data_IF_100921429314
#
_entry.id   IF_100921429314
#
_cell.length_a   1.000
_cell.length_b   1.000
_cell.length_c   1.000
_cell.angle_alpha   90.00
_cell.angle_beta   90.00
_cell.angle_gamma   90.00
#
_symmetry.space_group_name_H-M   'P 1'
#
loop_
_entity.id
_entity.type
_entity.pdbx_description
1 polymer ?
#
# COMPACT_ATOMS: atom_id res chain seq x y z
N UNK A 1 -11.63 12.32 -35.00
CA UNK A 1 -12.60 11.27 -35.59
C UNK A 1 -14.26 11.89 -35.54
N UNK A 2 -14.26 12.67 -37.12
CA UNK A 2 -15.57 12.95 -37.52
C UNK A 2 -17.03 11.70 -36.98
N UNK A 3 -17.70 12.60 -36.19
CA UNK A 3 -18.63 11.39 -35.32
C UNK A 3 -19.76 11.14 -36.40
N UNK A 4 -19.73 11.14 -37.79
CA UNK A 4 -20.62 10.60 -38.47
C UNK A 4 -20.48 9.20 -38.60
N UNK A 5 -20.67 7.83 -37.73
CA UNK A 5 -21.19 6.55 -37.93
C UNK A 5 -22.40 6.72 -37.04
N UNK A 6 -23.23 6.13 -37.20
CA UNK A 6 -24.95 6.03 -36.05
C UNK A 6 -24.00 4.62 -35.45
N UNK A 7 -24.33 5.33 -34.33
CA UNK A 7 -23.65 4.06 -33.22
C UNK A 7 -23.76 2.92 -33.13
N UNK A 8 -25.30 2.30 -33.44
CA UNK A 8 -25.83 0.88 -33.78
C UNK A 8 -25.04 0.20 -34.68
N UNK A 9 -24.62 0.91 -35.69
CA UNK A 9 -23.73 0.30 -36.76
C UNK A 9 -22.56 0.09 -36.56
N UNK A 10 -22.08 0.85 -35.94
CA UNK A 10 -20.78 0.76 -35.43
C UNK A 10 -20.61 -0.72 -34.48
N UNK A 11 -21.73 -0.50 -33.90
CA UNK A 11 -22.14 -2.10 -32.65
C UNK A 11 -21.88 -3.21 -33.62
N UNK A 12 -22.64 -3.46 -34.80
CA UNK A 12 -22.96 -4.69 -35.55
C UNK A 12 -21.91 -4.86 -36.16
N UNK A 13 -21.17 -3.71 -36.89
CA UNK A 13 -19.69 -4.18 -37.06
C UNK A 13 -18.76 -4.63 -36.25
N UNK A 14 -18.62 -4.34 -35.47
CA UNK A 14 -17.99 -4.91 -34.05
C UNK A 14 -18.46 -6.49 -33.65
N UNK A 15 -19.69 -6.76 -33.45
CA UNK A 15 -20.12 -8.10 -32.92
C UNK A 15 -20.23 -9.05 -33.72
N UNK A 16 -20.43 -9.13 -34.97
CA UNK A 16 -20.77 -10.10 -35.99
C UNK A 16 -18.97 -10.69 -35.51
N UNK A 17 -17.97 -10.29 -36.57
CA UNK A 17 -17.22 -11.36 -36.30
C UNK A 17 -16.68 -11.49 -35.10
N UNK A 18 -16.75 -10.54 -33.80
CA UNK A 18 -16.66 -11.11 -32.10
C UNK A 18 -17.49 -12.12 -31.53
N UNK A 19 -18.47 -12.38 -32.15
CA UNK A 19 -19.71 -13.64 -31.89
C UNK A 19 -18.80 -14.71 -32.28
N UNK A 20 -18.74 -14.86 -33.66
CA UNK A 20 -17.42 -16.18 -34.18
C UNK A 20 -16.32 -16.12 -33.63
N UNK A 21 -15.17 -15.16 -33.28
CA UNK A 21 -13.98 -15.36 -32.74
C UNK A 21 -14.47 -15.73 -31.38
N UNK A 22 -15.85 -15.37 -30.58
CA UNK A 22 -15.89 -15.89 -29.27
C UNK A 22 -16.70 -17.73 -29.42
N UNK A 23 -17.23 -17.78 -30.50
CA UNK A 23 -17.69 -19.30 -30.82
C UNK A 23 -16.48 -20.18 -30.65
N UNK A 24 -15.48 -20.08 -31.86
CA UNK A 24 -13.99 -20.47 -32.05
C UNK A 24 -13.48 -20.35 -30.39
N UNK A 25 -13.28 -19.33 -29.61
CA UNK A 25 -12.67 -19.46 -28.90
C UNK A 25 -13.01 -20.12 -27.80
N UNK A 26 -14.45 -20.61 -27.45
CA UNK A 26 -15.19 -21.58 -26.65
C UNK A 26 -14.73 -22.65 -27.11
N UNK A 27 -14.65 -23.34 -27.71
CA UNK A 27 -14.45 -24.46 -28.25
C UNK A 27 -12.21 -25.20 -28.31
N UNK A 28 -12.10 -24.04 -28.79
CA UNK A 28 -10.27 -24.04 -29.00
C UNK A 28 -9.34 -23.97 -28.26
N UNK A 29 -10.01 -23.18 -27.10
CA UNK A 29 -9.79 -22.59 -25.93
C UNK A 29 -9.50 -23.61 -25.13
N UNK A 30 -8.16 -24.06 -24.89
CA UNK A 30 -8.09 -25.18 -23.52
C UNK A 30 -8.37 -24.08 -22.10
N UNK A 31 -9.15 -25.14 -21.53
CA UNK A 31 -9.61 -24.18 -19.83
C UNK A 31 -8.53 -24.57 -18.88
N UNK A 32 -7.80 -23.76 -18.62
CA UNK A 32 -6.22 -24.13 -17.97
C UNK A 32 -7.10 -23.40 -16.81
N UNK A 33 -8.08 -23.29 -16.31
CA UNK A 33 -8.99 -23.06 -15.30
C UNK A 33 -9.54 -24.37 -14.28
N UNK A 34 -10.04 -25.16 -15.54
CA UNK A 34 -9.96 -26.45 -14.83
C UNK A 34 -8.99 -27.58 -14.80
N UNK A 35 -8.02 -27.48 -15.54
CA UNK A 35 -6.67 -28.50 -15.59
C UNK A 35 -5.93 -28.26 -13.93
N UNK A 36 -6.04 -29.41 -13.61
CA UNK A 36 -5.72 -29.72 -11.88
C UNK A 36 -4.27 -30.70 -12.33
N UNK A 37 -3.01 -29.40 -12.49
CA UNK A 37 -1.76 -30.71 -12.36
C UNK A 37 -1.33 -31.20 -11.18
N UNK A 38 -1.39 -32.86 -10.93
CA UNK A 38 -0.93 -33.15 -10.34
C UNK A 38 0.73 -32.93 -9.52
N UNK A 39 0.63 -33.17 -7.95
CA UNK A 39 2.27 -32.99 -7.48
C UNK A 39 2.48 -33.73 -6.86
N UNK A 40 3.79 -33.99 -6.82
CA UNK A 40 4.45 -35.28 -5.61
C UNK A 40 4.20 -34.67 -4.10
N UNK A 41 4.00 -33.26 -3.78
CA UNK A 41 3.64 -32.67 -2.59
C UNK A 41 2.38 -33.08 -1.82
N UNK A 42 2.56 -33.88 -0.79
CA UNK A 42 1.47 -34.19 0.07
C UNK A 42 1.04 -32.88 1.14
N UNK A 43 -0.49 -33.06 1.31
CA UNK A 43 -1.10 -31.39 2.12
C UNK A 43 -1.05 -32.09 3.62
N UNK A 44 -0.01 -31.14 4.42
CA UNK A 44 0.23 -31.51 5.51
C UNK A 44 -0.94 -31.78 7.08
N UNK A 45 -2.74 -31.22 5.83
CA UNK A 45 -3.74 -31.53 6.90
C UNK A 45 -4.55 -32.69 6.85
N UNK A 46 -4.20 -33.37 5.84
CA UNK A 46 -5.02 -34.20 5.66
C UNK A 46 -4.33 -35.89 4.68
N UNK A 47 -2.79 -35.61 4.54
CA UNK A 47 -2.01 -36.50 3.82
C UNK A 47 -2.46 -36.67 2.16
N UNK A 48 -3.29 -35.85 1.45
CA UNK A 48 -3.68 -36.02 0.37
C UNK A 48 -2.51 -35.45 -0.59
N UNK A 49 -2.95 -35.85 -2.09
CA UNK A 49 -1.16 -34.95 -2.67
C UNK A 49 -2.20 -33.89 -3.39
N UNK A 50 -1.10 -32.66 -3.14
CA UNK A 50 -1.55 -31.63 -3.27
C UNK A 50 -1.52 -30.81 -5.14
N UNK A 51 -2.38 -30.64 -5.67
CA UNK A 51 -2.88 -30.07 -7.18
C UNK A 51 -2.28 -28.86 -7.63
N UNK A 52 -1.63 -28.34 -8.53
CA UNK A 52 -1.93 -26.98 -9.43
C UNK A 52 -2.91 -26.67 -9.81
N UNK A 53 -3.35 -25.36 -9.40
CA UNK A 53 -4.54 -25.08 -10.13
C UNK A 53 -4.39 -23.91 -10.57
N UNK A 54 -4.98 -22.92 -11.39
CA UNK A 54 -5.17 -21.45 -11.93
C UNK A 54 -6.20 -20.48 -11.27
N UNK A 55 -5.60 -19.67 -10.42
CA UNK A 55 -6.04 -18.70 -9.89
C UNK A 55 -5.69 -16.99 -10.32
N UNK A 56 -6.21 -15.97 -9.32
CA UNK A 56 -6.28 -14.60 -10.22
C UNK A 56 -4.84 -13.80 -9.70
N UNK A 57 -4.37 -15.09 -9.12
CA UNK A 57 -2.59 -14.19 -8.39
C UNK A 57 -1.84 -15.29 -9.25
N UNK A 58 -2.44 -16.13 -10.14
CA UNK A 58 -1.22 -17.23 -11.00
C UNK A 58 -1.46 -18.65 -10.57
N UNK A 59 -0.77 -19.74 -10.62
CA UNK A 59 -1.30 -21.05 -10.15
C UNK A 59 -0.64 -20.79 -8.38
N UNK A 60 -0.77 -22.11 -7.85
CA UNK A 60 -0.93 -21.78 -6.54
C UNK A 60 -1.08 -23.59 -6.18
N UNK A 61 -0.53 -24.18 -5.10
CA UNK A 61 -0.71 -25.29 -4.70
C UNK A 61 -1.91 -25.75 -4.26
N UNK A 62 -3.12 -26.81 -3.92
CA UNK A 62 -4.56 -26.88 -3.66
C UNK A 62 -4.36 -28.01 -2.95
N UNK A 63 -5.45 -28.53 -2.00
CA UNK A 63 -5.37 -29.91 -1.54
C UNK A 63 -6.32 -30.59 -2.70
N UNK A 64 -5.94 -31.96 -2.89
CA UNK A 64 -7.00 -32.88 -3.90
C UNK A 64 -8.19 -32.88 -3.35
N UNK A 65 -8.50 -32.78 -1.73
CA UNK A 65 -9.87 -33.27 -0.80
C UNK A 65 -10.75 -32.00 -0.96
N UNK A 66 -10.21 -31.14 -1.77
CA UNK A 66 -11.31 -30.04 -1.75
C UNK A 66 -12.69 -30.54 -2.11
N UNK A 67 -13.37 -30.16 -1.14
CA UNK A 67 -14.13 -28.94 -0.57
C UNK A 67 -13.80 -28.98 0.88
N UNK A 68 -13.15 -30.59 1.45
CA UNK A 68 -13.10 -31.05 2.83
C UNK A 68 -11.73 -30.49 3.12
N UNK A 69 -10.81 -29.93 2.32
CA UNK A 69 -9.90 -29.90 2.98
C UNK A 69 -8.90 -28.19 1.78
N UNK A 70 -9.39 -27.13 2.59
CA UNK A 70 -9.11 -25.74 2.07
C UNK A 70 -7.81 -25.24 1.88
N UNK A 71 -6.73 -26.10 2.00
CA UNK A 71 -5.30 -26.04 2.51
C UNK A 71 -4.37 -25.61 1.43
N UNK A 72 -4.08 -24.50 1.19
CA UNK A 72 -3.88 -23.69 -0.37
C UNK A 72 -2.48 -23.29 0.32
N UNK A 73 -0.71 -22.97 -0.79
CA UNK A 73 0.37 -22.73 -0.97
C UNK A 73 0.70 -22.06 -1.94
N UNK A 74 1.44 -21.33 -1.73
CA UNK A 74 2.06 -20.71 -3.04
C UNK A 74 2.96 -21.72 -2.66
N UNK A 75 3.95 -21.49 -4.20
CA UNK A 75 5.29 -22.39 -4.66
C UNK A 75 6.31 -21.58 -5.93
N UNK A 76 7.19 -21.88 -5.89
CA UNK A 76 8.25 -21.14 -6.67
C UNK A 76 8.79 -22.44 -7.35
N UNK A 77 9.11 -22.37 -9.18
CA UNK A 77 9.79 -23.11 -9.56
C UNK A 77 11.07 -23.62 -9.97
N UNK A 78 12.10 -24.30 -9.43
CA UNK A 78 13.43 -24.32 -9.21
C UNK A 78 13.80 -24.43 -10.91
N UNK A 79 15.15 -24.10 -11.17
CA UNK A 79 15.57 -24.17 -12.41
C UNK A 79 15.40 -25.70 -13.32
N UNK A 80 15.29 -27.08 -12.14
CA UNK A 80 15.06 -28.29 -12.07
C UNK A 80 13.36 -28.44 -12.58
N UNK A 81 12.85 -27.80 -12.18
CA UNK A 81 11.39 -27.47 -13.06
C UNK A 81 11.00 -28.47 -11.73
N UNK A 82 11.40 -28.43 -10.37
CA UNK A 82 11.09 -28.82 -9.48
C UNK A 82 9.81 -27.76 -8.53
N UNK A 83 8.75 -28.42 -7.78
CA UNK A 83 8.39 -27.33 -7.34
C UNK A 83 8.05 -27.45 -5.68
N UNK A 84 8.87 -26.14 -5.24
CA UNK A 84 9.19 -26.08 -4.07
C UNK A 84 7.96 -25.12 -3.56
N UNK A 85 7.26 -25.41 -1.99
CA UNK A 85 6.63 -24.49 -1.77
C UNK A 85 7.01 -23.39 -1.24
N UNK A 86 6.80 -22.41 -0.68
CA UNK A 86 7.12 -21.21 -0.46
C UNK A 86 6.47 -21.45 0.87
N UNK A 87 8.00 -21.77 2.29
CA UNK A 87 7.46 -21.39 3.40
C UNK A 87 7.55 -20.16 3.87
N UNK A 88 6.22 -19.80 4.47
CA UNK A 88 5.69 -18.62 4.57
C UNK A 88 7.54 -17.61 6.03
N UNK A 89 7.80 -16.71 5.98
CA UNK A 89 9.23 -16.32 6.39
C UNK A 89 8.66 -16.11 7.70
N UNK A 90 9.32 -16.95 8.96
CA UNK A 90 9.19 -16.62 10.13
C UNK A 90 10.51 -15.26 10.40
N UNK A 91 9.58 -14.57 11.48
CA UNK A 91 10.13 -13.17 11.93
C UNK A 91 10.82 -13.63 13.11
N UNK A 92 12.25 -13.40 13.55
CA UNK A 92 12.42 -13.40 14.63
C UNK A 92 11.40 -12.52 16.55
N UNK A 93 10.54 -11.90 15.70
CA UNK A 93 10.00 -11.57 16.81
C UNK A 93 8.54 -12.37 16.81
N UNK A 94 8.50 -12.20 18.56
CA UNK A 94 7.35 -13.24 19.92
C UNK A 94 6.40 -12.82 19.89
N UNK A 95 5.06 -13.43 19.58
CA UNK A 95 3.83 -12.66 19.99
C UNK A 95 3.58 -12.66 21.42
N UNK A 96 3.00 -11.71 21.86
CA UNK A 96 2.98 -10.71 22.92
C UNK A 96 1.77 -11.61 23.86
N UNK A 97 0.74 -12.37 22.93
CA UNK A 97 -0.22 -13.31 23.42
C UNK A 97 0.36 -14.52 24.16
N UNK A 98 1.30 -14.96 23.96
CA UNK A 98 1.81 -16.95 23.58
C UNK A 98 3.05 -17.11 23.22
N UNK A 99 4.03 -16.10 22.96
CA UNK A 99 5.51 -16.62 22.89
C UNK A 99 5.61 -17.37 21.91
N UNK A 100 5.27 -17.61 20.81
CA UNK A 100 5.05 -18.00 19.30
C UNK A 100 5.71 -17.54 18.46
N UNK A 101 6.57 -17.81 17.79
CA UNK A 101 7.23 -16.83 16.62
C UNK A 101 6.23 -16.02 15.87
N UNK A 102 5.96 -14.86 14.98
CA UNK A 102 5.37 -14.88 14.41
C UNK A 102 5.98 -14.74 12.67
N UNK A 103 4.75 -14.92 11.87
CA UNK A 103 4.99 -15.26 10.25
C UNK A 103 4.55 -13.89 9.85
N UNK A 104 5.15 -13.90 8.42
CA UNK A 104 4.98 -12.77 7.70
C UNK A 104 3.60 -13.46 6.45
N UNK A 105 2.19 -12.41 7.02
CA UNK A 105 0.83 -12.82 6.34
C UNK A 105 0.41 -11.62 5.67
N UNK A 106 -0.61 -12.07 4.48
CA UNK A 106 -1.04 -11.12 3.34
C UNK A 106 -2.50 -11.16 3.78
N UNK A 107 -2.62 -10.39 4.02
CA UNK A 107 -4.46 -9.57 4.17
C UNK A 107 -4.20 -8.62 3.22
N UNK A 108 -5.95 -8.09 3.48
CA UNK A 108 -6.24 -7.16 2.69
C UNK A 108 -5.89 -5.85 3.16
N UNK A 109 -5.09 -5.28 4.09
CA UNK A 109 -4.23 -4.18 4.39
C UNK A 109 -3.46 -4.30 3.73
N UNK A 110 -2.16 -5.29 3.24
CA UNK A 110 -0.96 -5.42 3.33
C UNK A 110 -0.23 -6.68 3.58
N UNK A 111 1.06 -7.09 3.98
CA UNK A 111 1.41 -7.67 5.26
C UNK A 111 1.31 -7.30 6.21
N UNK A 112 1.74 -8.12 7.19
CA UNK A 112 1.09 -7.92 8.53
C UNK A 112 1.92 -9.34 9.31
N UNK A 113 2.21 -9.32 10.66
CA UNK A 113 2.65 -10.34 11.54
C UNK A 113 1.72 -10.99 12.07
N UNK A 114 1.56 -11.84 11.63
CA UNK A 114 0.38 -13.17 12.50
C UNK A 114 1.20 -14.09 13.15
N UNK A 115 0.75 -14.77 14.39
CA UNK A 115 1.15 -15.65 15.37
C UNK A 115 1.25 -17.09 14.67
N UNK A 116 2.15 -17.85 14.64
CA UNK A 116 2.29 -18.93 13.84
C UNK A 116 1.42 -19.97 14.37
N UNK A 117 0.59 -19.48 15.49
CA UNK A 117 -0.55 -20.71 16.53
C UNK A 117 -1.68 -20.40 15.72
N UNK A 118 -1.83 -19.78 14.70
CA UNK A 118 -3.66 -19.31 14.54
C UNK A 118 -3.68 -20.86 13.85
N UNK A 119 -5.03 -21.49 14.39
CA UNK A 119 -5.94 -20.36 14.71
C UNK A 119 -6.27 -20.45 16.41
N UNK A 120 -5.48 -20.94 17.23
CA UNK A 120 -5.91 -21.08 18.65
C UNK A 120 -5.39 -19.30 19.52
N UNK A 121 -3.96 -18.78 18.58
CA UNK A 121 -3.67 -17.16 18.76
C UNK A 121 -3.98 -16.62 17.62
N UNK A 122 -4.96 -15.55 17.40
CA UNK A 122 -5.23 -14.77 16.55
C UNK A 122 -4.78 -13.60 16.58
N UNK A 123 -3.21 -13.27 17.13
CA UNK A 123 -2.60 -12.40 17.38
C UNK A 123 -2.31 -11.69 15.95
N UNK A 124 -2.16 -10.45 15.96
CA UNK A 124 -1.61 -9.97 14.50
C UNK A 124 -1.20 -8.48 14.69
N UNK A 125 -0.04 -8.13 14.69
CA UNK A 125 0.93 -6.86 14.45
C UNK A 125 1.24 -6.24 13.12
N UNK A 126 1.62 -4.78 13.28
CA UNK A 126 2.17 -4.59 11.81
C UNK A 126 2.86 -5.13 11.77
N UNK A 127 3.58 -5.02 10.17
CA UNK A 127 5.12 -5.67 9.94
C UNK A 127 6.18 -4.16 9.85
N UNK A 128 5.99 -3.30 10.67
CA UNK A 128 6.84 -2.15 10.87
C UNK A 128 6.08 -1.80 11.84
N UNK A 129 6.44 -1.63 13.11
CA UNK A 129 6.35 -1.29 14.17
C UNK A 129 6.37 0.52 14.28
N UNK A 130 5.28 1.33 14.80
CA UNK A 130 5.78 2.93 14.41
C UNK A 130 6.93 3.22 15.44
N UNK A 131 7.87 4.05 14.80
CA UNK A 131 9.48 4.20 15.51
C UNK A 131 8.97 5.98 16.02
N UNK A 132 9.07 6.02 17.44
CA UNK A 132 8.87 7.46 18.07
C UNK A 132 9.79 7.68 17.50
N UNK A 133 9.82 9.50 16.83
CA UNK A 133 11.04 10.60 16.43
C UNK A 133 11.40 11.17 17.11
N UNK A 134 11.29 11.07 18.71
CA UNK A 134 11.63 12.33 19.98
C UNK A 134 10.86 13.88 19.68
N UNK A 135 9.83 13.73 18.81
CA UNK A 135 9.47 14.89 18.38
C UNK A 135 8.06 15.41 18.78
N UNK A 136 7.87 16.46 19.16
CA UNK A 136 6.38 16.56 19.68
C UNK A 136 6.13 17.56 18.49
N UNK A 137 4.34 17.26 18.47
CA UNK A 137 4.09 17.56 17.52
C UNK A 137 3.45 18.99 18.22
N UNK A 138 4.10 19.99 17.88
CA UNK A 138 4.08 21.41 17.76
C UNK A 138 2.88 22.33 16.96
N UNK A 139 2.38 21.54 15.50
CA UNK A 139 1.81 22.32 15.11
C UNK A 139 0.46 21.93 14.80
N UNK A 140 0.27 20.55 15.47
CA UNK A 140 -1.41 19.60 15.45
C UNK A 140 -1.55 19.78 16.55
N UNK A 141 -1.15 19.37 17.60
CA UNK A 141 -2.09 19.13 18.95
C UNK A 141 -1.52 19.65 20.17
N UNK A 142 0.06 20.13 20.08
CA UNK A 142 0.70 20.38 21.25
C UNK A 142 1.37 19.90 22.14
N UNK A 143 0.45 18.26 22.33
CA UNK A 143 0.69 17.31 23.09
C UNK A 143 1.59 15.85 22.63
N UNK A 144 0.86 15.70 21.66
CA UNK A 144 1.26 14.23 20.89
C UNK A 144 2.84 14.28 20.50
N UNK A 145 3.08 13.01 19.97
CA UNK A 145 4.74 12.85 19.15
C UNK A 145 4.30 12.41 18.02
N UNK A 146 5.42 13.20 16.88
CA UNK A 146 5.63 12.27 15.79
C UNK A 146 6.61 10.71 15.58
N UNK A 147 5.38 10.05 14.92
CA UNK A 147 6.09 8.67 14.67
C UNK A 147 6.05 8.25 13.52
N UNK A 148 7.50 7.58 13.17
CA UNK A 148 7.93 7.48 11.74
C UNK A 148 6.38 6.19 11.73
N UNK A 149 6.15 6.06 10.26
CA UNK A 149 5.31 5.01 9.80
C UNK A 149 5.45 5.43 7.92
N UNK A 150 5.12 4.04 8.01
CA UNK A 150 5.24 3.25 6.12
C UNK A 150 4.30 2.90 5.61
N UNK A 151 3.73 4.11 4.51
CA UNK A 151 2.64 4.09 3.50
C UNK A 151 2.62 2.34 3.29
N UNK A 152 1.51 2.36 2.07
CA UNK A 152 1.35 1.22 1.06
C UNK A 152 2.69 0.55 0.46
N UNK A 153 3.20 2.24 -0.21
CA UNK A 153 3.94 1.98 -1.10
C UNK A 153 5.58 1.98 -0.74
N UNK A 154 5.97 1.92 0.47
CA UNK A 154 6.99 2.04 1.01
C UNK A 154 7.50 3.28 1.37
N UNK A 155 6.93 3.90 1.06
CA UNK A 155 7.72 5.99 1.41
C UNK A 155 6.97 6.44 3.20
N UNK A 156 8.07 6.80 4.00
CA UNK A 156 7.88 6.92 4.90
C UNK A 156 7.50 8.13 5.11
N UNK A 157 6.78 8.17 6.31
CA UNK A 157 5.79 9.19 6.99
C UNK A 157 5.69 9.76 8.29
N UNK A 158 5.62 10.61 8.70
CA UNK A 158 6.16 11.12 10.36
C UNK A 158 4.36 11.69 10.73
N UNK A 159 3.48 10.58 11.72
CA UNK A 159 2.06 10.99 11.72
C UNK A 159 2.10 11.29 13.12
N UNK A 160 1.16 11.88 13.74
CA UNK A 160 0.93 12.80 14.96
C UNK A 160 0.42 11.14 15.93
N UNK A 161 0.80 10.40 16.91
CA UNK A 161 0.39 9.12 17.89
C UNK A 161 -0.92 9.11 18.34
N UNK A 162 -1.42 10.97 18.77
CA UNK A 162 -2.79 10.83 18.75
C UNK A 162 -3.60 10.80 17.54
N UNK A 163 -3.38 10.24 16.62
CA UNK A 163 -4.04 9.87 15.16
C UNK A 163 -5.32 8.61 15.75
N UNK A 164 -6.63 9.22 16.03
CA UNK A 164 -7.39 9.82 14.61
C UNK A 164 -7.25 11.20 14.94
N UNK A 165 -7.54 11.74 16.33
CA UNK A 165 -7.68 12.74 17.11
C UNK A 165 -7.17 14.04 16.12
N UNK A 166 -5.45 13.62 16.30
CA UNK A 166 -4.73 14.57 15.17
C UNK A 166 -4.37 14.27 13.86
N UNK A 167 -4.74 14.59 13.13
CA UNK A 167 -4.42 14.61 11.53
C UNK A 167 -3.15 14.52 10.74
N UNK A 168 -2.41 15.35 11.76
CA UNK A 168 -0.78 16.44 11.41
C UNK A 168 -0.01 15.17 10.73
N UNK A 169 0.92 15.29 9.70
CA UNK A 169 1.34 14.01 8.61
C UNK A 169 2.60 15.37 8.35
N UNK A 170 3.93 14.60 8.61
CA UNK A 170 5.40 15.40 7.51
C UNK A 170 5.52 14.34 6.86
N UNK A 171 5.67 14.38 5.52
CA UNK A 171 6.63 13.86 4.48
C UNK A 171 8.08 13.56 4.67
N UNK A 172 8.90 14.39 5.22
CA UNK A 172 10.48 14.65 5.70
C UNK A 172 10.74 14.33 7.24
N UNK A 173 12.06 14.21 7.43
CA UNK A 173 12.17 13.85 8.63
C UNK A 173 12.32 14.56 9.82
N UNK A 174 11.02 14.68 10.72
CA UNK A 174 11.22 15.89 11.80
C UNK A 174 12.88 15.77 12.60
N UNK A 175 12.89 16.83 12.91
CA UNK A 175 14.28 17.03 14.00
C UNK A 175 13.69 17.94 15.13
N UNK A 176 14.13 17.80 16.19
CA UNK A 176 13.60 18.52 17.42
C UNK A 176 14.40 19.84 17.66
N UNK A 177 15.04 20.57 16.55
CA UNK A 177 15.77 22.01 16.49
C UNK A 177 14.30 22.82 15.95
N UNK A 178 13.89 23.99 16.80
CA UNK A 178 13.33 25.08 16.33
C UNK A 178 14.32 25.77 15.19
N UNK A 179 12.97 26.18 14.17
CA UNK A 179 13.60 26.93 13.23
C UNK A 179 13.93 28.30 13.68
N UNK A 180 14.94 28.43 13.12
CA UNK A 180 15.52 30.18 13.39
C UNK A 180 14.79 31.34 13.23
N UNK A 181 14.17 31.56 12.18
CA UNK A 181 12.80 32.68 11.83
C UNK A 181 11.86 32.30 12.45
N UNK A 182 11.30 31.69 12.78
CA UNK A 182 9.95 31.71 13.41
C UNK A 182 9.94 30.98 14.72
N UNK A 183 10.42 30.41 15.34
CA UNK A 183 10.54 29.83 16.37
C UNK A 183 9.82 28.31 16.40
N UNK A 184 9.22 27.79 15.53
CA UNK A 184 8.17 26.34 15.31
C UNK A 184 9.42 25.55 15.83
N UNK A 185 8.55 24.82 16.59
CA UNK A 185 9.55 23.64 17.59
C UNK A 185 10.17 22.55 16.66
N UNK A 186 9.75 22.53 15.52
CA UNK A 186 10.84 21.62 14.76
C UNK A 186 10.79 21.74 13.60
N UNK A 187 11.86 21.42 12.76
CA UNK A 187 11.95 21.52 11.06
C UNK A 187 12.21 19.88 10.90
N UNK A 188 12.07 20.01 8.95
CA UNK A 188 12.34 18.52 8.75
C UNK A 188 13.14 18.81 7.79
N UNK A 189 14.55 17.08 7.91
CA UNK A 189 15.27 17.08 6.60
C UNK A 189 14.87 16.58 5.38
N UNK A 190 15.38 16.64 4.54
CA UNK A 190 15.35 15.70 2.85
C UNK A 190 16.67 15.83 2.86
N UNK A 191 16.83 14.37 2.43
CA UNK A 191 17.89 14.27 1.58
C UNK A 191 16.87 14.40 -0.02
N UNK A 192 18.21 15.40 -0.96
CA UNK A 192 18.36 15.81 -2.23
C UNK A 192 19.35 14.96 -3.36
N UNK A 193 19.49 14.89 -4.34
CA UNK A 193 20.70 14.37 -5.19
C UNK A 193 21.16 15.46 -5.54
N UNK A 194 20.74 17.01 -5.40
CA UNK A 194 21.28 17.89 -6.02
C UNK A 194 22.26 18.52 -4.86
N UNK A 195 21.42 18.81 -3.96
CA UNK A 195 21.74 19.99 -2.84
C UNK A 195 22.23 19.31 -1.40
N UNK A 196 22.25 18.13 -1.43
CA UNK A 196 22.87 17.49 -0.28
C UNK A 196 21.40 17.23 0.41
N UNK A 197 21.89 16.93 2.11
CA UNK A 197 20.83 16.92 3.24
C UNK A 197 20.65 18.55 3.35
N UNK A 198 18.86 18.86 2.94
CA UNK A 198 18.40 20.02 3.40
C UNK A 198 17.55 20.42 4.26
N UNK A 199 17.48 20.97 5.60
CA UNK A 199 16.64 21.54 6.49
C UNK A 199 15.79 22.55 6.18
N UNK A 200 14.14 22.25 6.43
CA UNK A 200 13.20 23.26 5.72
C UNK A 200 12.12 23.51 7.19
N UNK A 201 11.59 24.37 6.98
CA UNK A 201 10.66 24.88 8.14
C UNK A 201 9.34 24.56 7.67
N UNK A 202 8.11 23.71 8.45
CA UNK A 202 6.85 23.14 8.01
C UNK A 202 5.96 24.57 8.01
N UNK A 203 6.28 25.43 9.09
CA UNK A 203 5.36 26.51 8.85
C UNK A 203 4.90 27.41 7.73
N UNK A 204 3.54 27.13 6.86
CA UNK A 204 3.15 27.84 5.95
C UNK A 204 3.74 29.30 5.98
N UNK A 205 4.23 30.00 5.03
CA UNK A 205 4.86 31.14 5.05
C UNK A 205 6.03 31.50 5.85
N UNK A 206 6.88 30.69 6.44
CA UNK A 206 8.12 31.50 6.75
C UNK A 206 9.74 30.80 5.80
N UNK A 207 8.77 29.67 4.70
CA UNK A 207 10.22 29.46 3.79
C UNK A 207 11.31 29.07 4.70
N UNK A 208 12.11 29.29 5.67
CA UNK A 208 13.25 29.02 6.14
C UNK A 208 13.74 27.35 5.58
N UNK A 209 14.76 27.66 4.77
CA UNK A 209 15.71 26.51 4.14
C UNK A 209 17.25 26.45 4.71
N UNK A 210 17.68 25.53 4.77
CA UNK A 210 19.24 25.26 5.16
C UNK A 210 20.04 24.25 4.48
N UNK A 211 21.14 24.42 3.67
CA UNK A 211 21.90 22.98 3.31
C UNK A 211 22.69 22.54 4.54
N UNK A 212 23.12 21.85 4.57
CA UNK A 212 23.87 21.16 5.58
C UNK A 212 24.70 20.47 5.33
N UNK A 213 26.14 20.51 5.53
CA UNK A 213 27.29 19.89 4.48
C UNK A 213 27.59 18.07 5.70
N UNK A 214 27.24 16.96 5.45
CA UNK A 214 26.94 16.34 6.29
C UNK A 214 28.53 15.08 5.78
N UNK A 215 28.99 15.85 5.41
CA UNK A 215 30.85 15.21 5.79
C UNK A 215 31.03 14.36 4.13
N UNK A 216 30.22 13.77 3.71
CA UNK A 216 30.28 12.80 2.19
C UNK A 216 31.02 12.64 1.32
N UNK A 217 31.79 14.08 1.11
CA UNK A 217 32.89 14.52 0.17
C UNK A 217 32.00 14.88 -1.24
N UNK A 218 30.53 14.38 -1.46
CA UNK A 218 29.59 14.75 -2.41
C UNK A 218 29.27 16.35 -2.81
N UNK A 219 29.93 16.84 -3.93
CA UNK A 219 29.93 18.12 -4.68
C UNK A 219 28.59 18.56 -5.10
N UNK A 220 28.10 18.69 -4.08
CA UNK A 220 26.28 19.20 -4.17
C UNK A 220 26.44 21.03 -4.42
N UNK A 221 25.45 21.21 -5.50
CA UNK A 221 25.10 22.81 -5.88
C UNK A 221 24.65 23.80 -4.35
N UNK A 222 25.04 24.64 -4.51
CA UNK A 222 24.08 25.26 -3.19
C UNK A 222 22.77 25.56 -3.49
N UNK A 223 22.16 25.71 -2.15
CA UNK A 223 20.47 25.84 -2.83
C UNK A 223 20.60 27.17 -3.21
N UNK A 224 19.66 27.28 -3.90
CA UNK A 224 19.59 28.61 -4.92
C UNK A 224 18.86 29.60 -4.31
N UNK A 225 19.40 30.78 -3.88
CA UNK A 225 18.47 31.80 -2.84
C UNK A 225 16.90 32.48 -3.67
N UNK A 226 16.37 32.53 -2.38
CA UNK A 226 15.30 32.65 -2.96
C UNK A 226 14.46 33.99 -3.91
N UNK A 227 14.93 33.57 -4.84
CA UNK A 227 13.95 34.28 -6.11
C UNK A 227 12.68 33.64 -6.09
N UNK A 228 11.90 35.12 -5.28
CA UNK A 228 10.50 34.90 -5.37
C UNK A 228 9.74 33.30 -5.86
N UNK A 229 9.47 32.33 -5.54
CA UNK A 229 8.97 31.23 -5.86
C UNK A 229 7.28 31.55 -6.36
N UNK A 230 6.77 32.78 -6.29
CA UNK A 230 5.39 33.62 -6.40
C UNK A 230 5.03 33.27 -7.66
N UNK A 231 6.07 33.24 -8.86
CA UNK A 231 4.74 33.50 -9.89
C UNK A 231 4.62 32.58 -11.03
N UNK A 232 4.91 30.68 -10.43
CA UNK A 232 4.56 29.74 -11.61
C UNK A 232 3.16 28.88 -11.04
N UNK A 233 2.58 29.81 -10.33
CA UNK A 233 1.13 28.99 -9.93
C UNK A 233 0.33 29.91 -10.33
N UNK A 234 -0.01 30.96 -11.14
CA UNK A 234 -0.67 31.80 -11.99
C UNK A 234 -0.77 31.48 -13.64
N UNK A 235 -1.36 29.89 -13.69
CA UNK A 235 -2.08 30.10 -15.13
C UNK A 235 -2.85 28.57 -15.17
N UNK A 236 -3.77 28.53 -15.63
CA UNK A 236 -4.70 27.06 -15.54
C UNK A 236 -5.49 26.61 -14.67
N UNK A 237 -6.29 26.87 -14.21
CA UNK A 237 -7.93 26.40 -14.42
C UNK A 237 -8.79 27.32 -13.42
N UNK A 238 -9.55 28.63 -13.92
CA UNK A 238 -10.99 28.84 -13.52
C UNK A 238 -11.40 27.87 -13.84
N UNK A 239 -12.40 27.15 -13.37
CA UNK A 239 -13.75 26.31 -13.89
C UNK A 239 -14.37 25.56 -12.91
N UNK A 240 -15.32 26.18 -11.89
CA UNK A 240 -16.94 25.87 -11.61
C UNK A 240 -16.72 24.12 -10.81
N UNK A 241 -17.05 24.52 -9.33
CA UNK A 241 -18.00 23.67 -8.84
C UNK A 241 -18.41 24.26 -7.42
N UNK A 242 -18.89 25.22 -7.52
CA UNK A 242 -20.17 26.00 -6.37
C UNK A 242 -20.88 24.40 -6.26
N UNK A 243 -21.44 24.42 -4.69
CA UNK A 243 -22.56 24.11 -4.26
C UNK A 243 -22.92 22.87 -4.53
N UNK A 244 -23.30 22.02 -3.79
CA UNK A 244 -24.28 20.70 -3.58
C UNK A 244 -24.07 20.19 -1.55
N UNK A 245 -24.34 21.12 -0.91
CA UNK A 245 -24.82 20.66 0.49
C UNK A 245 -26.44 20.81 0.70
N UNK A 246 -26.95 19.56 0.88
CA UNK A 246 -28.26 19.62 1.50
C UNK A 246 -28.49 18.42 0.95
N UNK A 247 -29.30 17.23 1.60
CA UNK A 247 -30.28 15.94 1.75
C UNK A 247 -29.90 15.03 1.03
N UNK A 248 -29.73 13.65 2.23
CA UNK A 248 -30.54 12.81 2.80
C UNK A 248 -30.31 12.28 3.64
N UNK A 249 -31.49 12.36 4.27
CA UNK A 249 -32.20 12.00 5.95
C UNK A 249 -33.45 11.60 4.91
N UNK A 250 -33.52 10.92 5.04
CA UNK A 250 -35.10 10.21 5.00
C UNK A 250 -35.57 8.70 5.55
N UNK A 251 -36.13 8.55 6.80
CA UNK A 251 -36.22 7.80 7.47
C UNK A 251 -37.16 6.60 7.11
N UNK A 252 -36.65 5.33 7.70
CA UNK A 252 -36.86 4.17 7.12
C UNK A 252 -38.41 4.29 7.79
N UNK A 253 -39.55 3.46 7.27
CA UNK A 253 -40.73 2.95 7.06
C UNK A 253 -40.32 1.93 7.82
N UNK A 254 -41.10 1.30 8.85
CA UNK A 254 -42.28 0.22 9.03
C UNK A 254 -42.58 -0.61 8.59
N UNK A 255 -42.34 -1.50 8.35
CA UNK A 255 -43.64 -2.55 7.93
C UNK A 255 -43.41 -4.12 9.02
N UNK A 256 -44.67 -3.51 10.05
CA UNK A 256 -45.01 -4.91 10.78
C UNK A 256 -46.48 -5.80 9.86
N UNK A 257 -46.53 -7.24 9.99
CA UNK A 257 -47.62 -7.86 9.95
C UNK A 257 -47.25 -8.45 8.29
#
# INVERSE_FOLDING_TARGET
EEGEEHYVDALRRFWGPFAKDLEQAEVQMRDVKREERPTDLVCEKCGQPMVIKWGRRGEFLACRGYPECKNTKNFRRADDGTIRPVEPETTGEMCEQCGRPMQVRFGRYGKFLGCSGYPECKNMQPLHKPVPTGVRCLLGCGEGELMERRSRRGKLFYSCSRYPACQFVAWDRPLPEACPRCGTGFVTEKLTKRYGTVRRCVKEGCGWQEQIDTGDGGDYAPLPERRAAAQVRGRGRAGGREAAAARRHSPRRATSS
#
